data_IF_279465996301
#
_entry.id   IF_279465996301
#
_cell.length_a   1.000
_cell.length_b   1.000
_cell.length_c   1.000
_cell.angle_alpha   90.00
_cell.angle_beta   90.00
_cell.angle_gamma   90.00
#
_symmetry.space_group_name_H-M   'P 1'
#
loop_
_entity.id
_entity.type
_entity.pdbx_description
1 polymer ?
#
# COMPACT_ATOMS: atom_id res chain seq x y z
N UNK A 1 13.91 -17.73 13.83
CA UNK A 1 14.52 -16.24 13.42
C UNK A 1 14.00 -16.15 12.11
N UNK A 2 14.49 -16.72 11.23
CA UNK A 2 14.11 -16.40 9.49
C UNK A 2 12.67 -16.01 9.40
N UNK A 3 11.37 -16.87 9.58
CA UNK A 3 10.25 -17.26 9.75
C UNK A 3 9.38 -15.82 10.23
N UNK A 4 9.96 -15.71 11.81
CA UNK A 4 9.47 -14.72 12.88
C UNK A 4 9.98 -13.56 12.15
N UNK A 5 11.00 -13.13 11.46
CA UNK A 5 11.16 -11.52 10.54
C UNK A 5 10.80 -11.47 9.30
N UNK A 6 10.02 -12.66 8.69
CA UNK A 6 9.03 -12.60 7.56
C UNK A 6 7.80 -12.21 8.60
N UNK A 7 7.73 -12.42 9.18
CA UNK A 7 6.14 -12.42 9.92
C UNK A 7 5.98 -10.93 10.87
N UNK A 8 7.33 -10.51 11.12
CA UNK A 8 7.46 -8.72 11.75
C UNK A 8 8.03 -8.06 10.12
N UNK A 9 8.02 -8.57 9.28
CA UNK A 9 8.46 -7.81 8.14
C UNK A 9 7.05 -7.91 7.06
N UNK A 10 5.91 -9.14 7.09
CA UNK A 10 4.97 -8.63 7.05
C UNK A 10 4.37 -7.90 7.97
N UNK A 11 4.73 -7.70 8.99
CA UNK A 11 3.41 -6.60 10.05
C UNK A 11 4.16 -5.44 10.00
N UNK A 12 5.18 -5.13 9.24
CA UNK A 12 5.87 -4.05 8.65
C UNK A 12 4.98 -3.71 7.47
N UNK A 13 4.67 -4.35 6.67
CA UNK A 13 3.78 -4.24 5.11
C UNK A 13 2.77 -4.31 5.26
N UNK A 14 2.04 -4.97 6.43
CA UNK A 14 0.58 -4.35 6.46
C UNK A 14 0.38 -3.31 7.38
N UNK A 15 1.10 -3.32 8.49
CA UNK A 15 1.10 -1.36 8.58
C UNK A 15 1.70 -0.42 7.79
N UNK A 16 2.18 -0.63 6.93
CA UNK A 16 2.70 -0.17 5.63
C UNK A 16 1.34 0.00 4.70
N UNK A 17 0.71 -1.22 4.48
CA UNK A 17 -0.77 -1.56 3.54
C UNK A 17 -2.01 -0.68 4.42
N UNK A 18 -1.98 -0.60 6.21
CA UNK A 18 -3.14 -0.02 7.21
C UNK A 18 -2.92 1.00 6.84
N UNK A 19 -1.06 1.42 6.96
CA UNK A 19 -0.84 2.95 6.38
C UNK A 19 -1.63 3.48 5.42
N UNK A 20 -1.31 2.63 4.57
CA UNK A 20 -1.90 2.95 3.36
C UNK A 20 -3.42 2.84 2.78
N UNK A 21 -3.97 2.15 3.33
CA UNK A 21 -5.69 1.91 3.33
C UNK A 21 -5.42 3.58 4.11
N UNK A 22 -5.17 4.22 5.30
CA UNK A 22 -5.31 5.27 5.76
C UNK A 22 -4.67 6.32 5.20
N UNK A 23 -4.01 6.10 4.37
CA UNK A 23 -3.19 7.35 3.40
C UNK A 23 -4.33 7.72 2.11
N UNK A 24 -5.10 6.61 1.95
CA UNK A 24 -6.15 6.79 0.78
C UNK A 24 -7.04 7.65 1.64
N UNK A 25 -7.10 7.55 3.03
CA UNK A 25 -8.42 8.77 3.43
C UNK A 25 -7.52 10.01 4.81
N UNK A 26 -6.14 9.61 4.48
CA UNK A 26 -5.24 11.32 4.96
C UNK A 26 -4.92 12.34 3.54
N UNK A 27 -5.24 12.79 3.76
CA UNK A 27 -4.82 14.16 2.96
C UNK A 27 -2.79 13.93 1.94
N UNK A 28 -3.47 13.82 0.73
CA UNK A 28 -2.32 13.64 0.15
C UNK A 28 -1.40 14.53 0.62
N UNK A 29 -0.03 14.69 1.26
CA UNK A 29 0.64 15.76 1.54
C UNK A 29 1.08 16.33 0.31
N UNK A 30 1.24 17.14 -0.08
CA UNK A 30 1.71 17.08 -1.39
C UNK A 30 3.11 17.09 -1.25
N UNK A 31 4.00 16.21 -2.73
CA UNK A 31 4.67 16.10 -2.61
C UNK A 31 5.42 17.39 -2.68
N UNK A 32 6.92 17.68 -2.02
CA UNK A 32 7.49 18.99 -1.90
C UNK A 32 8.24 18.71 -3.61
N UNK A 33 7.39 19.79 -3.80
CA UNK A 33 8.74 20.00 -5.42
C UNK A 33 9.86 20.32 -4.93
N UNK A 34 10.81 19.75 -5.74
CA UNK A 34 11.97 20.45 -5.71
C UNK A 34 12.89 21.60 -4.67
N UNK A 35 13.25 22.00 -4.13
CA UNK A 35 13.81 23.09 -3.48
C UNK A 35 14.09 23.99 -4.91
N UNK A 36 13.36 25.13 -5.60
CA UNK A 36 14.39 26.02 -6.29
C UNK A 36 15.14 26.99 -5.31
N UNK A 37 16.36 26.89 -5.96
CA UNK A 37 17.42 27.27 -5.66
C UNK A 37 16.96 29.16 -5.11
N UNK A 38 17.63 29.23 -3.75
CA UNK A 38 18.22 30.49 -3.31
C UNK A 38 16.96 31.19 -2.85
N UNK A 39 16.83 31.16 -1.65
CA UNK A 39 16.09 32.22 -0.66
C UNK A 39 17.87 32.69 0.25
N UNK A 40 17.82 33.84 0.65
CA UNK A 40 18.61 34.49 1.53
C UNK A 40 18.56 33.66 3.21
N UNK A 41 19.68 33.47 3.60
CA UNK A 41 20.05 33.15 4.33
C UNK A 41 18.90 34.02 5.95
N UNK A 42 18.05 33.45 6.36
CA UNK A 42 16.93 33.89 7.36
C UNK A 42 18.00 33.79 8.93
N UNK A 43 18.57 34.54 9.55
CA UNK A 43 19.02 34.56 10.83
C UNK A 43 17.93 33.48 11.26
N UNK A 44 18.09 32.66 12.66
CA UNK A 44 17.20 31.61 13.19
C UNK A 44 16.36 32.55 14.51
N UNK A 45 15.33 33.68 14.54
CA UNK A 45 14.65 33.68 15.39
C UNK A 45 13.96 32.51 16.22
N UNK A 46 13.89 32.66 17.00
CA UNK A 46 13.67 31.26 17.34
C UNK A 46 12.28 30.51 16.61
N UNK A 47 12.32 29.54 16.15
CA UNK A 47 11.19 28.47 16.34
C UNK A 47 10.19 28.67 17.40
N UNK A 48 9.06 28.95 17.10
CA UNK A 48 7.88 28.56 18.05
C UNK A 48 8.05 26.97 18.33
N UNK A 49 7.47 27.05 19.57
CA UNK A 49 7.75 25.46 20.03
C UNK A 49 6.21 25.13 19.28
N UNK A 50 6.22 23.60 18.88
CA UNK A 50 5.41 23.27 17.99
C UNK A 50 4.29 22.73 19.01
N UNK A 51 2.52 23.59 18.23
CA UNK A 51 1.60 23.56 19.07
C UNK A 51 1.74 22.14 20.42
N UNK A 52 1.10 22.24 21.21
CA UNK A 52 1.28 21.25 22.35
C UNK A 52 -0.30 19.83 21.69
N UNK A 53 0.15 18.65 21.21
CA UNK A 53 -1.10 17.99 21.11
C UNK A 53 -2.07 17.40 22.27
N UNK A 54 -2.99 17.59 22.36
CA UNK A 54 -3.65 17.38 23.29
C UNK A 54 -4.30 16.18 23.12
N UNK A 55 -3.81 14.86 24.16
CA UNK A 55 -4.54 13.18 23.99
C UNK A 55 -6.02 13.37 24.87
N UNK A 56 -6.67 12.36 24.07
CA UNK A 56 -7.77 11.95 24.76
C UNK A 56 -7.81 10.91 25.84
N UNK A 57 -8.52 11.36 27.01
CA UNK A 57 -8.82 10.64 28.48
C UNK A 57 -9.38 9.72 27.84
N UNK A 58 -8.35 8.06 27.70
CA UNK A 58 -9.25 7.51 27.68
C UNK A 58 -9.76 6.59 28.88
N UNK A 59 -9.03 7.30 29.95
CA UNK A 59 -9.64 6.70 31.48
C UNK A 59 -11.22 6.76 31.35
N UNK A 60 -11.56 7.98 31.46
CA UNK A 60 -13.20 8.38 31.03
C UNK A 60 -13.90 7.39 30.21
N UNK A 61 -12.96 7.52 28.33
CA UNK A 61 -13.85 6.63 28.01
C UNK A 61 -14.38 5.21 28.10
N UNK A 62 -12.77 4.53 28.98
CA UNK A 62 -13.23 3.17 29.82
C UNK A 62 -14.92 2.98 30.52
N UNK A 63 -14.21 4.31 31.14
CA UNK A 63 -15.51 4.23 32.35
C UNK A 63 -17.28 4.44 31.86
N UNK A 64 -17.57 4.76 30.82
CA UNK A 64 -18.33 4.47 29.82
C UNK A 64 -19.37 2.99 29.84
N UNK A 65 -18.46 2.13 30.02
CA UNK A 65 -19.30 0.65 29.72
C UNK A 65 -18.21 -0.40 30.63
N UNK A 66 -19.16 -1.23 31.15
CA UNK A 66 -17.96 -2.26 32.11
C UNK A 66 -17.25 -3.20 31.36
N UNK A 67 -15.64 -2.88 31.73
CA UNK A 67 -14.80 -3.59 30.69
C UNK A 67 -15.28 -5.02 29.77
N UNK A 68 -16.14 -6.06 30.36
CA UNK A 68 -16.39 -7.19 30.28
C UNK A 68 -17.36 -6.95 29.20
N UNK A 69 -18.56 -5.69 29.06
CA UNK A 69 -19.60 -5.85 28.65
C UNK A 69 -18.87 -5.82 26.67
N UNK A 70 -19.84 -6.39 25.94
CA UNK A 70 -19.62 -6.67 24.38
C UNK A 70 -19.72 -5.43 23.80
N UNK A 71 -18.70 -4.69 23.02
CA UNK A 71 -18.74 -3.61 22.65
C UNK A 71 -18.95 -3.76 21.06
N UNK A 72 -18.41 -5.38 20.40
CA UNK A 72 -18.57 -5.56 19.19
C UNK A 72 -19.14 -7.25 19.19
N UNK A 73 -20.22 -7.08 18.22
CA UNK A 73 -21.09 -8.67 17.35
C UNK A 73 -20.22 -8.53 16.12
N UNK A 74 -19.93 -9.48 15.77
CA UNK A 74 -20.09 -9.78 14.29
C UNK A 74 -19.89 -11.75 13.79
N UNK A 75 -21.00 -11.85 13.86
CA UNK A 75 -21.66 -13.61 13.64
C UNK A 75 -21.52 -14.22 15.20
N UNK A 76 -20.43 -15.17 15.31
CA UNK A 76 -20.20 -15.70 16.83
C UNK A 76 -19.17 -14.86 17.35
N UNK A 77 -18.57 -14.03 17.28
CA UNK A 77 -17.32 -13.46 17.87
C UNK A 77 -17.57 -11.96 18.30
N UNK A 78 -17.22 -11.71 19.44
CA UNK A 78 -17.15 -10.70 20.42
C UNK A 78 -16.07 -10.36 20.74
N UNK A 79 -15.99 -8.55 20.68
CA UNK A 79 -14.95 -8.13 21.50
C UNK A 79 -15.58 -7.11 22.43
N UNK A 80 -14.72 -7.23 23.76
CA UNK A 80 -15.08 -6.35 24.90
C UNK A 80 -15.12 -4.76 25.01
N UNK A 81 -15.98 -4.26 25.93
CA UNK A 81 -15.49 -2.80 25.56
C UNK A 81 -13.91 -2.49 25.73
N UNK A 82 -13.30 -2.88 26.83
CA UNK A 82 -12.14 -3.06 27.54
C UNK A 82 -11.07 -3.23 26.54
N UNK A 83 -11.03 -4.20 25.57
CA UNK A 83 -10.46 -4.36 24.53
C UNK A 83 -10.60 -2.95 23.26
N UNK A 84 -11.75 -3.01 23.10
CA UNK A 84 -12.23 -1.70 22.11
C UNK A 84 -11.00 -0.80 22.38
N UNK A 85 -11.24 -0.06 23.75
CA UNK A 85 -10.70 1.44 24.13
C UNK A 85 -9.13 0.57 24.10
N UNK A 86 -8.89 -0.13 24.13
CA UNK A 86 -7.47 -0.40 23.71
C UNK A 86 -6.93 -0.10 22.97
N UNK A 87 -7.72 -0.87 21.99
CA UNK A 87 -7.27 -0.60 20.26
C UNK A 87 -7.58 0.93 19.75
N UNK A 88 -8.28 1.50 20.62
CA UNK A 88 -9.00 2.93 20.75
C UNK A 88 -7.74 3.75 20.88
N UNK A 89 -7.59 3.64 21.73
CA UNK A 89 -5.95 4.23 22.46
C UNK A 89 -5.00 3.83 21.66
N UNK A 90 -4.72 2.58 20.61
CA UNK A 90 -3.64 2.50 20.30
C UNK A 90 -3.60 3.48 18.64
N UNK A 91 -4.74 3.16 18.41
CA UNK A 91 -5.20 3.99 17.10
C UNK A 91 -5.03 5.80 17.34
N UNK A 92 -4.95 6.19 18.45
CA UNK A 92 -5.48 7.29 18.76
C UNK A 92 -3.86 8.02 19.20
N UNK A 93 -2.78 7.16 19.55
CA UNK A 93 -1.49 7.56 20.11
C UNK A 93 -0.91 7.95 18.39
N UNK A 94 -1.64 7.14 17.58
CA UNK A 94 -0.46 7.37 15.79
C UNK A 94 -1.55 8.62 15.25
N UNK A 95 -2.78 9.25 15.87
CA UNK A 95 -2.93 10.34 15.32
C UNK A 95 -2.28 11.40 15.90
N UNK A 96 -1.94 11.39 17.36
CA UNK A 96 -1.48 12.01 17.87
C UNK A 96 -0.15 12.41 17.65
N UNK A 97 0.70 11.41 16.93
CA UNK A 97 1.93 11.57 16.60
C UNK A 97 1.59 12.07 15.14
N UNK A 98 0.96 12.07 14.30
CA UNK A 98 0.96 12.89 13.45
C UNK A 98 0.61 13.82 13.55
N UNK A 99 0.37 14.81 14.37
CA UNK A 99 -0.81 15.90 14.87
C UNK A 99 1.02 16.59 15.39
N UNK A 100 1.84 15.34 15.79
CA UNK A 100 2.71 16.60 16.60
C UNK A 100 4.02 16.57 15.07
N UNK A 101 3.73 15.41 14.32
CA UNK A 101 4.50 16.01 13.06
C UNK A 101 3.94 16.75 11.92
N UNK A 102 2.68 16.99 11.54
CA UNK A 102 1.86 18.49 11.14
C UNK A 102 2.85 19.91 11.79
N UNK A 103 2.46 19.58 13.05
CA UNK A 103 3.24 20.86 14.16
C UNK A 103 4.82 21.20 13.46
N UNK A 104 5.58 20.23 13.76
CA UNK A 104 6.96 20.31 13.70
C UNK A 104 7.89 20.26 12.49
N UNK A 105 6.95 19.79 10.99
CA UNK A 105 7.54 20.04 9.85
C UNK A 105 6.88 21.31 8.80
N UNK A 106 5.90 21.33 9.09
CA UNK A 106 4.65 22.17 8.42
C UNK A 106 4.04 23.27 8.92
N UNK A 107 4.45 23.57 10.14
CA UNK A 107 4.07 24.95 11.16
C UNK A 107 2.70 24.28 11.40
N UNK A 108 1.64 23.32 10.94
CA UNK A 108 0.03 23.20 10.51
C UNK A 108 0.04 22.54 12.37
N UNK A 109 -1.41 23.50 13.04
CA UNK A 109 -1.50 22.85 14.21
C UNK A 109 -2.80 22.32 14.05
N UNK A 110 -3.27 20.98 14.10
CA UNK A 110 -4.03 19.91 13.73
C UNK A 110 -4.29 19.08 15.23
N UNK A 111 -5.49 18.81 15.38
CA UNK A 111 -6.07 18.83 16.31
C UNK A 111 -7.12 17.86 16.16
N UNK A 112 -7.63 17.28 17.30
CA UNK A 112 -9.25 16.11 17.18
C UNK A 112 -10.04 17.03 16.44
N UNK A 113 -10.72 17.73 16.64
CA UNK A 113 -11.85 19.28 15.72
C UNK A 113 -11.38 19.31 14.30
N UNK A 114 -10.38 19.26 13.87
CA UNK A 114 -9.65 19.35 12.70
C UNK A 114 -10.70 18.57 11.89
N UNK A 115 -10.96 19.24 10.25
CA UNK A 115 -11.08 18.40 9.18
C UNK A 115 -9.64 16.87 8.47
N UNK A 116 -9.73 16.08 8.62
CA UNK A 116 -9.25 15.28 7.80
C UNK A 116 -8.84 15.61 6.26
N UNK A 117 -9.58 16.82 6.10
CA UNK A 117 -9.22 17.21 4.52
C UNK A 117 -9.51 16.17 3.27
N UNK A 118 -9.56 15.20 3.76
CA UNK A 118 -10.05 13.80 2.77
C UNK A 118 -11.08 14.06 1.47
N UNK A 119 -12.32 14.90 1.96
CA UNK A 119 -13.57 15.20 1.14
C UNK A 119 -14.43 14.58 1.90
N UNK A 120 -14.61 13.53 2.92
CA UNK A 120 -15.28 12.92 3.66
C UNK A 120 -16.00 14.39 4.66
N UNK A 121 -15.56 15.15 5.24
CA UNK A 121 -15.91 16.16 5.95
C UNK A 121 -16.04 15.69 7.39
N UNK A 122 -15.76 14.69 7.65
CA UNK A 122 -15.33 14.10 9.21
C UNK A 122 -14.06 15.34 9.81
N UNK A 123 -13.97 15.03 11.06
CA UNK A 123 -13.14 15.72 11.97
C UNK A 123 -12.21 14.14 11.96
N UNK A 124 -10.59 14.69 12.79
CA UNK A 124 -9.91 13.37 12.96
C UNK A 124 -10.96 13.04 14.29
N UNK A 125 -11.42 12.97 15.49
CA UNK A 125 -11.66 12.65 16.66
C UNK A 125 -13.13 11.58 15.59
N UNK A 126 -13.97 12.04 14.54
CA UNK A 126 -14.68 11.09 13.67
C UNK A 126 -14.42 9.87 12.87
N UNK A 127 -13.09 10.29 12.31
CA UNK A 127 -12.09 9.42 11.45
C UNK A 127 -11.42 8.09 12.58
N UNK A 128 -11.03 8.84 13.73
CA UNK A 128 -10.54 7.98 14.99
C UNK A 128 -11.54 6.42 14.97
N UNK A 129 -12.41 7.16 15.48
CA UNK A 129 -13.90 6.15 16.25
C UNK A 129 -14.17 5.44 14.85
N UNK A 130 -14.64 5.96 13.61
CA UNK A 130 -14.78 5.24 12.46
C UNK A 130 -13.46 3.86 12.08
N UNK A 131 -12.12 4.26 11.80
CA UNK A 131 -11.28 3.75 11.67
C UNK A 131 -11.19 2.70 12.34
N UNK A 132 -11.46 2.45 13.78
CA UNK A 132 -11.58 1.69 15.04
C UNK A 132 -12.16 0.62 15.00
N UNK A 133 -13.51 1.03 14.41
CA UNK A 133 -14.58 0.19 14.49
C UNK A 133 -14.48 -0.84 13.34
N UNK A 134 -13.96 0.28 11.80
CA UNK A 134 -13.93 -0.94 10.53
C UNK A 134 -12.82 -1.72 11.20
N UNK A 135 -11.79 -1.14 11.72
CA UNK A 135 -10.14 -2.18 11.27
C UNK A 135 -10.58 -3.16 12.77
N UNK A 136 -11.22 -3.23 13.67
CA UNK A 136 -11.76 -4.54 14.36
C UNK A 136 -12.73 -5.38 13.90
N UNK A 137 -14.02 -4.59 13.22
CA UNK A 137 -14.71 -5.48 12.54
C UNK A 137 -14.17 -5.97 11.29
N UNK A 138 -13.18 -5.63 10.14
CA UNK A 138 -12.87 -6.54 9.73
C UNK A 138 -11.42 -7.49 9.89
N UNK A 139 -10.95 -7.25 10.85
CA UNK A 139 -9.91 -8.41 11.85
C UNK A 139 -11.16 -9.59 12.20
N UNK A 140 -12.71 -8.85 12.54
CA UNK A 140 -13.68 -10.06 12.78
C UNK A 140 -14.03 -10.86 12.03
N UNK A 141 -14.34 -9.80 10.84
CA UNK A 141 -14.76 -10.93 9.08
C UNK A 141 -13.42 -11.59 8.80
N UNK A 142 -12.15 -11.34 9.04
CA UNK A 142 -11.37 -12.06 8.66
C UNK A 142 -11.25 -13.76 9.80
N UNK A 143 -11.56 -13.52 11.22
CA UNK A 143 -11.55 -14.66 11.95
C UNK A 143 -12.57 -15.55 11.40
N UNK A 144 -14.02 -14.46 11.41
CA UNK A 144 -15.08 -15.87 11.11
C UNK A 144 -15.22 -16.08 9.72
N UNK A 145 -14.54 -15.66 9.09
CA UNK A 145 -14.83 -15.92 7.60
C UNK A 145 -13.77 -17.69 7.44
N UNK A 146 -12.22 -17.31 8.17
CA UNK A 146 -11.52 -18.11 8.17
C UNK A 146 -11.95 -19.64 8.90
N UNK A 147 -12.69 -19.31 9.63
CA UNK A 147 -14.13 -20.44 10.48
C UNK A 147 -14.71 -21.24 9.67
N UNK A 148 -15.50 -20.60 9.04
CA UNK A 148 -16.39 -21.06 7.91
C UNK A 148 -15.79 -21.90 7.08
N UNK A 149 -14.76 -21.11 6.34
CA UNK A 149 -13.65 -22.22 5.15
C UNK A 149 -13.10 -23.12 5.88
N UNK A 150 -13.23 -23.31 7.43
CA UNK A 150 -12.54 -24.12 8.13
C UNK A 150 -10.90 -24.14 7.65
N UNK A 151 -10.47 -22.80 7.71
CA UNK A 151 -9.01 -22.32 7.70
C UNK A 151 -8.33 -21.94 9.34
N UNK A 152 -7.51 -22.74 9.96
CA UNK A 152 -6.91 -22.39 10.65
C UNK A 152 -5.42 -22.33 11.18
N UNK A 153 -4.62 -20.82 11.50
CA UNK A 153 -3.64 -21.26 12.10
C UNK A 153 -2.78 -22.71 12.41
N UNK A 154 -1.90 -23.17 11.88
CA UNK A 154 -0.63 -24.39 12.35
C UNK A 154 -0.20 -24.20 13.63
N UNK A 155 0.36 -25.32 14.14
CA UNK A 155 0.58 -25.06 15.66
C UNK A 155 1.91 -24.28 15.95
N UNK A 156 3.04 -23.87 14.87
CA UNK A 156 3.46 -23.11 15.07
C UNK A 156 3.53 -21.56 14.78
N UNK A 157 2.81 -21.49 14.20
CA UNK A 157 1.94 -20.16 14.33
C UNK A 157 0.93 -20.14 15.71
N UNK A 158 0.08 -20.86 16.28
CA UNK A 158 -0.64 -20.59 17.29
C UNK A 158 0.24 -20.48 18.56
N UNK A 159 1.39 -21.43 18.78
CA UNK A 159 2.48 -21.65 19.66
C UNK A 159 3.33 -20.24 19.61
N UNK A 160 3.35 -19.31 18.37
CA UNK A 160 4.03 -18.10 18.29
C UNK A 160 2.59 -17.03 19.21
N UNK A 161 2.13 -16.90 18.92
CA UNK A 161 1.01 -16.12 19.96
C UNK A 161 0.41 -16.44 21.45
N UNK A 162 1.32 -17.52 21.56
CA UNK A 162 1.14 -17.45 23.71
C UNK A 162 2.40 -16.64 23.88
N UNK A 163 1.46 -15.86 25.04
CA UNK A 163 2.35 -14.63 25.66
C UNK A 163 3.47 -14.71 26.13
N UNK A 164 3.70 -16.06 26.46
CA UNK A 164 5.30 -16.59 27.04
C UNK A 164 6.40 -16.95 25.99
N UNK A 165 5.59 -17.20 24.73
CA UNK A 165 6.36 -17.46 24.11
C UNK A 165 6.44 -15.88 22.82
N UNK A 166 5.77 -15.07 22.69
CA UNK A 166 5.97 -13.80 22.23
C UNK A 166 7.10 -13.12 23.54
N UNK A 167 7.15 -13.41 24.48
CA UNK A 167 8.05 -12.76 25.32
C UNK A 167 9.33 -12.89 24.68
N UNK A 168 9.69 -14.19 24.68
CA UNK A 168 11.08 -15.01 24.27
C UNK A 168 11.15 -14.51 23.03
N UNK A 169 10.20 -14.55 21.68
CA UNK A 169 10.44 -14.19 20.53
C UNK A 169 10.90 -12.85 20.06
N UNK A 170 9.85 -11.82 20.93
CA UNK A 170 10.65 -10.46 21.01
C UNK A 170 11.52 -9.59 21.71
N UNK A 171 11.54 -10.43 22.78
CA UNK A 171 12.41 -9.78 24.16
C UNK A 171 13.77 -10.52 24.27
N UNK A 172 13.52 -11.70 24.09
CA UNK A 172 14.57 -12.90 24.35
C UNK A 172 14.34 -14.03 25.43
N UNK A 173 15.14 -14.83 25.19
CA UNK A 173 15.69 -16.04 26.47
C UNK A 173 15.25 -15.36 27.57
N UNK A 174 14.20 -15.72 28.61
CA UNK A 174 14.21 -15.50 29.86
C UNK A 174 13.30 -14.73 30.43
N UNK A 175 12.70 -13.87 28.94
CA UNK A 175 11.99 -12.38 29.05
C UNK A 175 10.39 -12.90 29.86
N UNK A 176 10.33 -11.73 30.51
CA UNK A 176 8.46 -11.92 31.39
C UNK A 176 8.03 -11.00 30.49
N UNK A 177 6.47 -11.48 31.06
CA UNK A 177 5.07 -10.59 30.26
C UNK A 177 5.20 -9.46 30.63
N UNK A 178 5.95 -8.66 31.82
CA UNK A 178 6.14 -7.39 32.05
C UNK A 178 6.90 -6.37 30.88
N UNK A 179 8.18 -7.47 30.49
CA UNK A 179 9.13 -6.57 29.52
C UNK A 179 8.47 -7.04 28.16
N UNK A 180 7.50 -7.52 27.69
CA UNK A 180 6.69 -8.22 26.45
C UNK A 180 6.09 -6.99 26.70
N UNK A 181 5.16 -6.56 27.77
CA UNK A 181 4.06 -5.36 27.72
C UNK A 181 4.66 -4.19 27.63
N UNK A 182 6.15 -3.85 28.47
CA UNK A 182 6.68 -2.41 28.06
C UNK A 182 6.91 -2.44 26.48
N UNK A 183 7.85 -3.36 26.08
CA UNK A 183 8.23 -3.76 24.75
C UNK A 183 6.98 -3.17 23.56
N UNK A 184 6.07 -3.75 23.88
CA UNK A 184 4.87 -3.43 22.51
C UNK A 184 4.07 -2.36 23.24
N UNK A 185 4.19 -1.38 24.52
CA UNK A 185 3.91 -0.19 24.74
C UNK A 185 4.44 0.85 24.07
N UNK A 186 6.07 0.91 24.20
CA UNK A 186 7.38 1.43 23.30
C UNK A 186 7.15 1.36 22.18
N UNK A 187 6.82 0.04 21.56
CA UNK A 187 6.93 0.04 19.96
C UNK A 187 5.87 0.48 19.27
N UNK A 188 4.50 -0.17 19.82
CA UNK A 188 3.44 -0.41 18.82
C UNK A 188 2.05 0.26 19.85
N UNK A 189 2.08 1.00 20.70
CA UNK A 189 1.47 1.47 21.32
C UNK A 189 0.06 0.20 22.34
N UNK A 190 0.97 -1.04 21.73
CA UNK A 190 -0.59 -2.26 21.94
C UNK A 190 -0.14 -2.90 23.03
N UNK A 191 -1.27 -3.39 23.69
CA UNK A 191 -1.37 -4.10 25.02
C UNK A 191 -0.65 -5.85 24.37
N UNK A 192 -0.74 -6.68 25.22
CA UNK A 192 -0.34 -8.02 24.82
C UNK A 192 -1.12 -9.06 24.18
N UNK A 193 -3.05 -8.49 24.49
CA UNK A 193 -3.98 -9.00 23.74
C UNK A 193 -3.97 -8.27 22.63
N UNK A 194 -4.19 -7.36 22.40
CA UNK A 194 -4.11 -6.20 20.91
C UNK A 194 -3.20 -6.72 20.20
N UNK A 195 -2.20 -7.44 20.53
CA UNK A 195 -0.75 -7.30 19.63
C UNK A 195 -1.09 -8.88 19.41
N UNK A 196 -1.18 -9.69 19.65
CA UNK A 196 -1.91 -10.88 19.93
C UNK A 196 -3.02 -11.20 18.81
N UNK A 197 -4.34 -10.42 19.03
CA UNK A 197 -5.30 -10.46 18.20
C UNK A 197 -5.14 -10.13 16.85
N UNK A 198 -4.03 -9.07 16.74
CA UNK A 198 -3.79 -8.05 15.76
C UNK A 198 -2.73 -9.17 14.83
N UNK A 199 -2.19 -9.86 15.30
CA UNK A 199 -1.10 -11.15 14.78
C UNK A 199 -1.76 -12.04 14.35
N UNK A 200 -2.53 -12.77 14.87
CA UNK A 200 -3.73 -13.72 15.03
C UNK A 200 -4.54 -13.13 13.33
N UNK A 201 -4.91 -12.06 13.32
CA UNK A 201 -5.74 -11.70 11.85
C UNK A 201 -5.10 -11.80 10.73
N UNK A 202 -3.58 -11.33 11.17
CA UNK A 202 -2.56 -11.30 9.65
C UNK A 202 -2.54 -12.43 9.41
N UNK A 203 -2.18 -13.44 10.47
CA UNK A 203 -1.67 -15.30 9.81
C UNK A 203 -2.91 -15.82 9.36
N UNK A 204 -4.02 -15.40 9.34
CA UNK A 204 -5.39 -16.19 9.08
C UNK A 204 -5.79 -15.25 7.87
N UNK A 205 -5.29 -14.21 8.01
CA UNK A 205 -5.31 -13.62 6.29
C UNK A 205 -4.48 -14.34 5.32
N UNK A 206 -3.15 -14.39 6.14
CA UNK A 206 -2.31 -15.20 5.38
C UNK A 206 -2.28 -16.84 4.58
N UNK A 207 -3.17 -17.41 5.44
CA UNK A 207 -3.66 -18.84 5.55
C UNK A 207 -4.88 -18.83 4.69
N UNK A 208 -5.94 -17.65 5.00
CA UNK A 208 -7.05 -17.99 3.83
C UNK A 208 -6.49 -17.92 2.62
N UNK A 209 -5.33 -16.77 2.30
CA UNK A 209 -4.98 -16.28 0.66
C UNK A 209 -4.59 -17.73 0.06
N UNK A 210 -3.17 -18.37 1.29
CA UNK A 210 -2.42 -19.76 0.29
C UNK A 210 -3.67 -20.54 0.57
N UNK A 211 -5.00 -21.11 1.02
CA UNK A 211 -5.74 -21.53 0.60
C UNK A 211 -6.95 -20.88 -0.45
N UNK A 212 -7.23 -19.94 -0.10
CA UNK A 212 -7.86 -19.96 -1.62
C UNK A 212 -7.01 -19.50 -3.33
N UNK A 213 -6.33 -19.13 -3.13
CA UNK A 213 -5.20 -18.49 -4.02
C UNK A 213 -3.75 -19.20 -4.15
N UNK A 214 -3.35 -19.95 -3.42
CA UNK A 214 -2.19 -20.49 -3.55
C UNK A 214 -0.62 -19.24 -2.94
N UNK A 215 0.47 -19.56 -2.74
CA UNK A 215 1.47 -18.82 -2.23
C UNK A 215 1.49 -17.71 -3.07
N UNK A 216 1.35 -17.80 -4.42
CA UNK A 216 1.66 -17.04 -5.41
C UNK A 216 0.60 -16.46 -6.34
N UNK A 217 -0.63 -17.10 -6.01
CA UNK A 217 -2.02 -17.25 -6.79
C UNK A 217 -2.30 -17.80 -7.96
N UNK A 218 -1.28 -19.01 -7.64
CA UNK A 218 -1.47 -20.02 -8.91
C UNK A 218 -2.67 -20.69 -8.83
N UNK A 219 -3.66 -20.70 -7.84
CA UNK A 219 -5.05 -21.02 -7.92
C UNK A 219 -5.46 -20.41 -9.19
N UNK A 220 -5.40 -19.51 -9.12
CA UNK A 220 -6.41 -18.86 -10.12
C UNK A 220 -5.83 -18.98 -11.62
N UNK A 221 -6.70 -18.72 -12.42
CA UNK A 221 -6.56 -19.38 -13.90
C UNK A 221 -5.61 -18.10 -15.09
N UNK A 222 -4.84 -18.16 -15.69
CA UNK A 222 -4.45 -16.71 -16.76
C UNK A 222 -5.59 -15.86 -17.29
N UNK A 223 -6.74 -16.66 -17.40
CA UNK A 223 -7.78 -15.81 -18.36
C UNK A 223 -8.29 -15.12 -17.27
N UNK A 224 -8.61 -15.39 -15.75
CA UNK A 224 -9.02 -14.99 -14.61
C UNK A 224 -8.79 -13.32 -14.30
N UNK A 225 -6.99 -13.85 -14.15
CA UNK A 225 -6.26 -12.62 -14.20
C UNK A 225 -6.03 -11.57 -15.33
N UNK A 226 -6.08 -12.18 -16.75
CA UNK A 226 -5.88 -11.48 -17.39
C UNK A 226 -7.16 -10.65 -17.17
N UNK A 227 -8.65 -10.60 -17.57
CA UNK A 227 -9.74 -10.34 -17.31
C UNK A 227 -9.75 -9.32 -15.82
N UNK A 228 -9.40 -9.88 -14.77
CA UNK A 228 -9.20 -8.50 -13.90
C UNK A 228 -8.46 -7.26 -14.41
N UNK A 229 -7.36 -7.76 -14.58
CA UNK A 229 -5.97 -6.57 -15.51
C UNK A 229 -6.48 -5.90 -16.50
N UNK A 230 -7.64 -6.41 -17.39
CA UNK A 230 -8.30 -5.69 -18.44
C UNK A 230 -9.64 -4.61 -17.49
N UNK A 231 -10.28 -5.26 -16.85
CA UNK A 231 -11.54 -4.53 -15.66
C UNK A 231 -10.81 -3.57 -15.19
N UNK A 232 -9.72 -3.05 -14.78
CA UNK A 232 -8.53 -2.73 -13.91
C UNK A 232 -8.29 -1.69 -15.15
N UNK A 233 -8.21 -1.90 -16.58
CA UNK A 233 -8.10 -0.76 -17.14
C UNK A 233 -5.73 -0.94 -17.50
N UNK A 234 -6.01 -2.01 -17.06
CA UNK A 234 -4.14 -2.47 -17.13
C UNK A 234 -3.74 -2.63 -18.94
N UNK A 235 -2.56 -1.84 -19.41
CA UNK A 235 -2.22 -1.99 -20.55
C UNK A 235 -0.81 -2.31 -20.34
N UNK A 236 0.05 -3.43 -21.38
CA UNK A 236 1.74 -3.70 -21.12
C UNK A 236 1.73 -3.18 -22.59
N UNK A 237 3.03 -3.12 -22.06
CA UNK A 237 4.09 -2.14 -23.99
C UNK A 237 5.60 -2.22 -23.12
N UNK A 238 6.82 -3.00 -23.99
CA UNK A 238 7.52 -2.64 -24.11
C UNK A 238 8.20 -1.40 -25.15
N UNK A 239 9.01 -0.77 -24.77
CA UNK A 239 9.61 0.10 -25.34
C UNK A 239 10.88 0.67 -25.56
N UNK A 240 11.79 1.15 -26.71
CA UNK A 240 13.02 1.25 -26.63
C UNK A 240 12.93 2.92 -26.63
N UNK A 241 13.81 3.51 -25.57
CA UNK A 241 13.77 5.24 -25.67
C UNK A 241 15.12 5.26 -26.34
N UNK A 242 15.21 6.85 -26.97
CA UNK A 242 16.28 7.30 -27.62
C UNK A 242 15.97 8.84 -26.73
N UNK A 243 17.05 9.01 -25.79
CA UNK A 243 16.65 10.16 -24.95
C UNK A 243 17.18 11.29 -26.11
N UNK A 244 16.07 12.62 -26.06
CA UNK A 244 16.77 13.49 -26.47
C UNK A 244 16.94 14.40 -25.83
N UNK A 245 17.07 14.97 -24.61
CA UNK A 245 17.12 15.92 -23.22
C UNK A 245 18.69 14.96 -22.63
N UNK A 246 19.31 15.17 -22.21
CA UNK A 246 20.56 15.36 -21.21
C UNK A 246 19.98 15.16 -19.95
N UNK A 247 19.92 13.46 -19.40
CA UNK A 247 19.27 13.67 -18.39
C UNK A 247 19.99 14.19 -16.67
N UNK A 248 21.00 14.31 -16.76
CA UNK A 248 21.43 15.52 -15.66
C UNK A 248 21.43 16.68 -15.57
N UNK A 249 21.17 17.44 -17.04
CA UNK A 249 20.66 18.60 -16.86
C UNK A 249 19.56 19.02 -17.17
N UNK A 250 18.78 18.63 -17.62
CA UNK A 250 17.58 18.13 -18.59
C UNK A 250 17.30 18.96 -20.07
N UNK A 251 18.15 19.55 -20.21
CA UNK A 251 18.92 20.22 -21.64
C UNK A 251 18.37 19.56 -22.76
N UNK A 252 18.04 20.00 -23.87
CA UNK A 252 17.78 19.04 -25.15
C UNK A 252 19.05 18.79 -25.53
N UNK A 253 19.54 17.84 -26.05
CA UNK A 253 20.66 17.96 -26.96
C UNK A 253 20.69 18.45 -28.55
N UNK A 254 21.83 18.46 -28.73
CA UNK A 254 22.36 19.21 -30.48
C UNK A 254 21.67 18.50 -31.18
N UNK A 255 21.12 19.34 -32.34
CA UNK A 255 19.79 18.48 -33.40
C UNK A 255 20.36 17.58 -34.14
N UNK A 256 21.29 18.13 -34.58
CA UNK A 256 22.61 16.52 -34.98
C UNK A 256 22.11 15.51 -34.38
N UNK A 257 22.39 15.12 -33.30
CA UNK A 257 22.39 14.06 -32.50
C UNK A 257 20.94 13.58 -32.31
N UNK A 258 19.84 14.45 -32.14
CA UNK A 258 18.82 14.19 -32.59
C UNK A 258 18.66 13.49 -33.19
N UNK A 259 18.70 14.01 -34.62
CA UNK A 259 18.35 13.72 -36.25
C UNK A 259 19.08 12.19 -35.91
N UNK A 260 20.22 11.86 -35.76
CA UNK A 260 21.54 10.74 -36.30
C UNK A 260 20.16 9.53 -34.64
N UNK A 261 19.66 9.96 -33.58
CA UNK A 261 18.93 9.27 -32.94
C UNK A 261 17.71 8.44 -33.50
N UNK A 262 16.96 9.61 -33.94
CA UNK A 262 15.85 9.48 -34.91
C UNK A 262 16.02 8.57 -36.17
N UNK A 263 17.01 8.69 -37.07
CA UNK A 263 17.52 7.89 -38.18
C UNK A 263 17.56 6.60 -37.77
N UNK A 264 18.77 6.58 -36.20
CA UNK A 264 18.50 5.08 -35.73
C UNK A 264 17.42 3.87 -35.45
N UNK A 265 16.29 5.29 -34.40
CA UNK A 265 15.25 4.48 -34.55
C UNK A 265 14.39 4.11 -35.52
N UNK A 266 14.40 5.09 -37.15
CA UNK A 266 13.50 4.03 -37.96
C UNK A 266 14.36 3.62 -38.82
N UNK A 267 15.44 2.96 -38.49
CA UNK A 267 15.98 1.83 -39.26
C UNK A 267 15.76 0.64 -38.05
N UNK A 268 15.48 0.80 -37.18
CA UNK A 268 14.93 -0.32 -35.74
C UNK A 268 13.96 -0.63 -36.15
N UNK A 269 12.59 0.44 -36.13
CA UNK A 269 11.07 0.25 -36.30
C UNK A 269 11.38 -0.68 -37.86
N UNK A 270 12.06 -0.54 -39.15
CA UNK A 270 12.14 -1.27 -40.63
C UNK A 270 12.11 -2.53 -40.47
N UNK A 271 13.87 -2.55 -39.61
CA UNK A 271 14.25 -3.89 -38.78
C UNK A 271 13.12 -5.26 -38.89
N UNK A 272 12.51 -4.31 -37.36
CA UNK A 272 10.99 -4.89 -36.16
C UNK A 272 9.77 -5.05 -37.04
N UNK A 273 9.51 -4.55 -38.22
CA UNK A 273 8.33 -4.90 -38.72
C UNK A 273 8.30 -5.65 -40.29
N UNK A 274 9.91 -6.12 -39.98
CA UNK A 274 10.11 -7.10 -41.29
C UNK A 274 10.00 -8.54 -40.29
N UNK A 275 9.81 -8.65 -39.62
CA UNK A 275 9.86 -10.38 -38.76
C UNK A 275 8.30 -10.07 -38.67
N UNK A 276 8.01 -11.96 -39.17
CA UNK A 276 6.92 -12.34 -39.25
C UNK A 276 6.37 -13.03 -38.14
N UNK A 277 7.17 -13.76 -37.36
CA UNK A 277 7.33 -14.38 -36.30
C UNK A 277 7.53 -13.99 -35.08
N UNK A 278 6.03 -13.70 -34.57
CA UNK A 278 6.05 -13.42 -33.30
C UNK A 278 6.89 -13.64 -31.83
N UNK A 279 7.58 -14.40 -32.07
CA UNK A 279 8.35 -15.22 -30.67
C UNK A 279 10.32 -14.60 -31.24
N UNK A 280 10.08 -14.78 -32.60
CA UNK A 280 11.38 -13.93 -32.96
C UNK A 280 11.59 -12.77 -33.04
N UNK A 281 10.33 -12.07 -33.09
CA UNK A 281 9.79 -10.48 -33.09
C UNK A 281 10.05 -9.67 -31.25
N UNK A 282 9.57 -10.67 -30.25
CA UNK A 282 9.33 -10.05 -29.10
C UNK A 282 10.77 -10.35 -28.91
N UNK A 283 11.95 -11.49 -29.13
CA UNK A 283 13.08 -11.89 -28.97
C UNK A 283 14.10 -10.79 -29.23
N UNK A 284 13.84 -10.58 -30.67
CA UNK A 284 14.38 -9.54 -31.05
C UNK A 284 14.22 -7.70 -30.24
N UNK A 285 13.05 -7.78 -29.96
CA UNK A 285 13.07 -6.39 -29.75
C UNK A 285 13.78 -6.19 -28.24
N UNK A 286 14.07 -7.03 -27.45
CA UNK A 286 14.59 -7.54 -26.11
C UNK A 286 15.98 -7.16 -26.47
N UNK A 287 17.08 -7.94 -27.67
CA UNK A 287 18.02 -7.48 -27.42
C UNK A 287 18.12 -6.32 -28.38
N UNK A 288 17.60 -5.37 -28.64
CA UNK A 288 17.97 -4.01 -29.42
C UNK A 288 17.26 -2.97 -28.31
N UNK A 289 16.26 -3.14 -27.31
CA UNK A 289 16.08 -2.63 -25.87
C UNK A 289 17.42 -2.88 -25.15
N UNK A 290 18.12 -3.92 -24.77
CA UNK A 290 19.25 -3.96 -24.02
C UNK A 290 20.62 -3.16 -25.05
N UNK A 291 20.35 -3.23 -26.04
CA UNK A 291 21.60 -2.31 -26.79
C UNK A 291 21.35 -1.09 -26.82
N UNK A 292 20.02 -0.63 -26.99
CA UNK A 292 19.79 0.74 -27.96
C UNK A 292 19.09 1.64 -26.28
N UNK A 293 18.31 1.10 -25.64
CA UNK A 293 17.38 1.76 -24.61
C UNK A 293 18.17 2.45 -23.57
N UNK A 294 17.95 3.79 -23.75
CA UNK A 294 18.22 4.55 -23.16
C UNK A 294 17.96 4.72 -21.54
N UNK A 295 16.70 4.20 -21.13
CA UNK A 295 15.66 3.94 -20.01
C UNK A 295 16.09 3.09 -18.98
N UNK A 296 15.93 4.14 -18.07
CA UNK A 296 17.20 3.48 -16.67
C UNK A 296 15.88 2.47 -15.86
N UNK A 297 14.54 2.71 -16.70
CA UNK A 297 13.70 1.80 -15.47
C UNK A 297 13.73 -0.11 -16.40
N UNK A 298 14.36 -0.05 -17.27
CA UNK A 298 14.71 -1.19 -18.53
C UNK A 298 14.93 -2.27 -16.88
N UNK A 299 15.96 -1.92 -16.20
CA UNK A 299 16.41 -2.84 -15.26
C UNK A 299 15.25 -3.32 -14.20
N UNK A 300 14.34 -2.20 -14.01
CA UNK A 300 13.26 -2.96 -12.68
C UNK A 300 12.18 -4.07 -13.60
N UNK A 301 11.78 -3.49 -15.26
CA UNK A 301 11.15 -3.51 -15.98
C UNK A 301 11.52 -4.63 -17.35
N UNK A 302 12.08 -5.52 -17.04
CA UNK A 302 12.99 -5.89 -18.27
C UNK A 302 11.75 -6.70 -19.42
N UNK A 303 10.90 -7.07 -18.88
CA UNK A 303 9.77 -7.75 -19.75
C UNK A 303 8.72 -6.63 -20.12
N UNK A 304 9.41 -5.21 -19.79
CA UNK A 304 8.08 -3.92 -20.32
C UNK A 304 7.30 -3.61 -19.12
N UNK A 305 5.85 -2.60 -19.23
CA UNK A 305 5.58 -2.01 -18.24
C UNK A 305 4.51 -2.36 -18.18
N UNK A 306 3.58 -2.90 -17.34
CA UNK A 306 2.30 -2.90 -17.18
C UNK A 306 1.71 -2.03 -16.01
N UNK A 307 0.61 -0.73 -16.55
CA UNK A 307 0.44 -0.16 -16.18
C UNK A 307 -1.48 0.38 -16.40
N UNK A 308 -1.54 0.92 -15.63
CA UNK A 308 -2.66 2.08 -15.64
C UNK A 308 -2.98 3.23 -16.35
N UNK A 309 -4.14 3.85 -16.88
CA UNK A 309 -3.81 5.10 -17.86
C UNK A 309 -3.62 6.35 -16.35
N UNK A 310 -3.24 6.87 -17.20
CA UNK A 310 -2.46 8.11 -16.64
C UNK A 310 -1.29 8.19 -15.96
N UNK A 311 -0.57 7.23 -16.09
CA UNK A 311 0.67 6.86 -15.03
C UNK A 311 2.03 6.71 -15.92
N UNK A 312 1.83 6.91 -17.33
CA UNK A 312 3.05 7.52 -18.30
C UNK A 312 2.65 8.64 -19.47
N UNK A 313 3.71 9.01 -19.83
CA UNK A 313 3.42 10.62 -20.90
C UNK A 313 2.19 10.33 -21.95
N UNK A 314 1.36 11.33 -22.15
CA UNK A 314 -0.32 10.67 -23.11
C UNK A 314 0.30 10.27 -24.31
N UNK A 315 1.41 10.73 -25.17
CA UNK A 315 1.94 10.15 -26.18
C UNK A 315 1.99 9.03 -26.37
N UNK A 316 3.01 8.64 -25.36
CA UNK A 316 3.24 7.08 -25.06
C UNK A 316 1.88 6.30 -24.65
N UNK A 317 1.12 6.46 -24.05
CA UNK A 317 -0.47 6.08 -23.53
C UNK A 317 -1.07 6.17 -24.74
N UNK A 318 -1.59 7.07 -25.46
CA UNK A 318 -2.52 7.26 -26.32
C UNK A 318 -1.92 5.88 -27.56
N UNK A 319 -0.69 5.73 -28.38
CA UNK A 319 -0.08 4.77 -28.55
C UNK A 319 -0.33 4.02 -28.59
N UNK A 320 0.24 2.71 -27.19
CA UNK A 320 -0.10 1.84 -27.03
C UNK A 320 -1.38 1.40 -26.72
N UNK A 321 -2.88 2.44 -26.33
CA UNK A 321 -4.15 2.13 -26.57
C UNK A 321 -4.68 1.97 -28.10
N UNK A 322 -3.83 2.64 -29.11
CA UNK A 322 -3.88 2.51 -30.30
C UNK A 322 -3.83 1.47 -30.88
N UNK A 323 -2.74 0.62 -30.60
CA UNK A 323 -2.15 -0.45 -30.65
C UNK A 323 -2.70 -1.26 -31.21
N UNK A 324 -2.59 -2.73 -31.69
CA UNK A 324 -2.90 -4.04 -31.67
C UNK A 324 -1.71 -4.83 -30.72
N UNK A 325 -1.80 -5.83 -30.02
CA UNK A 325 -0.76 -6.76 -29.74
C UNK A 325 0.13 -7.48 -30.69
N UNK A 326 1.26 -6.91 -30.32
CA UNK A 326 2.78 -7.02 -31.03
C UNK A 326 2.99 -5.92 -32.60
N UNK A 327 2.11 -5.20 -32.47
CA UNK A 327 2.21 -4.49 -33.09
C UNK A 327 3.57 -3.33 -32.58
N UNK A 328 4.27 -2.30 -34.01
CA UNK A 328 5.63 -1.83 -33.68
C UNK A 328 4.92 -0.44 -34.24
N UNK A 329 5.44 0.99 -33.20
CA UNK A 329 5.16 1.92 -33.25
C UNK A 329 5.82 2.43 -34.24
N UNK A 330 5.73 3.92 -35.30
CA UNK A 330 6.49 4.70 -35.46
C UNK A 330 7.57 4.80 -34.26
N UNK A 331 8.73 5.98 -34.61
CA UNK A 331 9.09 6.71 -33.47
C UNK A 331 8.38 7.93 -32.36
N UNK A 332 7.95 7.27 -31.67
CA UNK A 332 6.74 8.43 -30.76
C UNK A 332 7.76 9.59 -30.03
N UNK A 333 7.14 10.73 -30.73
CA UNK A 333 7.99 12.02 -29.52
C UNK A 333 7.36 12.57 -28.35
N UNK A 334 7.83 12.19 -27.22
CA UNK A 334 7.95 12.23 -25.83
C UNK A 334 8.65 13.57 -25.05
N UNK A 335 8.55 14.08 -24.11
CA UNK A 335 9.18 14.97 -22.94
C UNK A 335 10.49 14.51 -23.10
N UNK A 336 10.98 12.71 -23.26
CA UNK A 336 12.44 12.07 -22.85
C UNK A 336 12.78 12.51 -23.90
N UNK A 337 12.28 11.89 -25.42
CA UNK A 337 12.94 11.81 -26.40
C UNK A 337 12.01 11.09 -27.39
N UNK A 338 12.86 9.59 -28.34
CA UNK A 338 11.92 9.13 -28.96
C UNK A 338 11.50 7.71 -28.71
N UNK A 339 10.65 7.33 -28.39
CA UNK A 339 10.11 5.76 -27.95
C UNK A 339 9.58 5.01 -29.09
N UNK A 340 10.03 4.11 -29.26
CA UNK A 340 9.78 2.52 -30.77
C UNK A 340 8.86 1.49 -29.34
N UNK A 341 7.97 1.15 -29.67
CA UNK A 341 6.86 1.31 -28.48
C UNK A 341 6.17 -0.14 -29.32
N UNK A 342 6.03 -1.27 -28.19
CA UNK A 342 5.14 -2.46 -28.71
C UNK A 342 4.45 -2.79 -27.94
N UNK A 343 3.30 -2.59 -28.20
CA UNK A 343 1.94 -3.43 -27.62
C UNK A 343 2.38 -4.81 -27.05
N UNK A 344 2.45 -5.23 -25.86
CA UNK A 344 2.05 -6.45 -25.33
C UNK A 344 0.85 -7.03 -24.87
N UNK A 345 0.65 -8.56 -25.01
CA UNK A 345 -0.57 -9.31 -24.14
C UNK A 345 -0.57 -8.65 -22.75
N UNK A 346 -1.31 -8.86 -21.86
CA UNK A 346 -1.70 -8.78 -20.27
C UNK A 346 -1.12 -10.40 -20.09
N UNK A 347 -0.60 -10.85 -18.87
CA UNK A 347 0.01 -11.82 -18.40
C UNK A 347 0.02 -11.91 -17.00
N UNK A 348 -0.62 -12.79 -16.51
CA UNK A 348 0.12 -13.12 -14.64
C UNK A 348 1.41 -12.87 -14.35
N UNK A 349 2.31 -13.12 -14.98
CA UNK A 349 3.40 -12.96 -15.03
C UNK A 349 3.89 -11.23 -15.33
N UNK A 350 3.14 -10.53 -15.56
CA UNK A 350 3.74 -9.33 -16.32
C UNK A 350 4.04 -8.45 -14.37
N UNK A 351 5.10 -8.00 -14.48
CA UNK A 351 5.48 -6.58 -13.86
C UNK A 351 4.70 -5.57 -13.99
N UNK A 352 3.80 -5.13 -12.77
CA UNK A 352 2.96 -4.04 -12.58
C UNK A 352 4.01 -2.77 -12.20
N UNK A 353 3.89 -1.83 -12.98
CA UNK A 353 4.52 -0.56 -12.45
C UNK A 353 4.33 0.10 -11.36
N UNK A 354 5.58 0.16 -10.72
CA UNK A 354 5.56 1.41 -9.63
C UNK A 354 5.75 2.60 -9.57
N UNK A 355 5.52 3.60 -9.04
CA UNK A 355 6.21 5.05 -9.21
C UNK A 355 7.15 4.93 -7.74
N UNK A 356 7.22 4.29 -6.47
CA UNK A 356 7.95 3.92 -5.83
C UNK A 356 9.01 2.56 -5.61
N UNK A 357 8.90 2.32 -6.94
CA UNK A 357 10.09 1.44 -7.42
C UNK A 357 9.84 0.01 -7.30
N UNK A 358 9.13 -0.71 -6.54
CA UNK A 358 8.77 -1.68 -5.86
C UNK A 358 7.71 -3.00 -7.32
N UNK A 359 8.59 -2.74 -8.13
CA UNK A 359 7.42 -4.11 -9.09
C UNK A 359 6.62 -5.05 -7.89
N UNK A 360 5.52 -5.33 -8.44
CA UNK A 360 4.97 -6.34 -8.00
C UNK A 360 4.08 -7.47 -9.45
N UNK A 361 4.48 -8.66 -9.03
CA UNK A 361 3.86 -10.01 -9.98
C UNK A 361 2.33 -9.93 -10.25
N UNK A 362 1.99 -9.49 -11.54
CA UNK A 362 0.28 -9.45 -11.27
C UNK A 362 -0.48 -10.33 -11.04
N UNK A 363 -0.38 -11.35 -11.20
CA UNK A 363 -0.70 -12.55 -10.54
C UNK A 363 -0.94 -12.67 -9.05
N UNK A 364 0.31 -12.19 -8.36
CA UNK A 364 0.19 -11.93 -6.79
C UNK A 364 -0.56 -10.48 -6.46
N UNK A 365 -1.05 -9.34 -7.20
CA UNK A 365 -1.50 -8.62 -6.67
C UNK A 365 -3.02 -8.44 -7.17
N UNK A 366 -3.18 -9.23 -8.32
CA UNK A 366 -4.82 -9.43 -8.64
C UNK A 366 -5.20 -10.51 -7.76
N UNK A 367 -4.85 -11.85 -6.66
CA UNK A 367 -5.08 -12.61 -6.45
C UNK A 367 -5.38 -11.97 -4.68
N UNK A 368 -4.27 -10.78 -4.39
CA UNK A 368 -4.21 -10.27 -2.73
C UNK A 368 -6.40 -9.39 -3.24
N UNK A 369 -6.21 -8.55 -4.01
CA UNK A 369 -7.25 -7.75 -4.30
C UNK A 369 -8.46 -9.18 -4.59
N UNK A 370 -8.23 -10.06 -4.84
CA UNK A 370 -9.57 -10.88 -5.25
C UNK A 370 -9.71 -11.16 -3.49
N UNK A 371 -9.03 -11.85 -2.82
CA UNK A 371 -9.24 -11.63 -1.54
C UNK A 371 -10.19 -10.84 -0.59
N UNK A 372 -9.32 -9.11 -0.95
CA UNK A 372 -9.83 -8.20 -0.20
C UNK A 372 -10.96 -8.02 -0.68
N UNK A 373 -11.80 -8.15 -1.92
CA UNK A 373 -12.57 -8.07 -2.43
C UNK A 373 -13.91 -9.14 -1.68
N UNK A 374 -13.58 -10.36 -1.64
CA UNK A 374 -13.92 -11.48 -0.75
C UNK A 374 -14.46 -11.04 0.74
N UNK A 375 -13.44 -10.52 1.56
CA UNK A 375 -13.69 -10.36 2.72
C UNK A 375 -14.51 -9.01 2.95
N UNK A 376 -14.64 -8.19 2.01
CA UNK A 376 -15.28 -6.81 1.75
C UNK A 376 -16.75 -7.67 1.81
N UNK A 377 -16.79 -8.17 0.49
CA UNK A 377 -18.38 -8.68 0.37
C UNK A 377 -19.04 -9.66 1.91
N UNK A 378 -18.07 -10.52 2.29
CA UNK A 378 -18.74 -11.06 3.25
C UNK A 378 -18.73 -9.97 4.64
N UNK A 379 -17.84 -9.32 4.71
CA UNK A 379 -18.40 -8.24 5.86
C UNK A 379 -19.58 -7.12 5.17
N UNK A 380 -19.98 -7.01 4.06
CA UNK A 380 -21.09 -6.34 3.85
C UNK A 380 -22.38 -7.22 3.84
N UNK A 381 -22.19 -8.21 3.96
CA UNK A 381 -22.63 -9.86 4.04
C UNK A 381 -23.42 -9.94 5.77
N UNK A 382 -22.20 -9.33 6.36
CA UNK A 382 -22.45 -9.77 7.70
C UNK A 382 -21.74 -8.68 8.20
N UNK A 383 -22.74 -7.66 8.72
CA UNK A 383 -21.94 -6.09 8.99
C UNK A 383 -22.31 -6.44 10.81
N UNK A 384 -21.19 -5.87 11.32
CA UNK A 384 -20.42 -6.11 12.91
C UNK A 384 -22.12 -5.09 13.36
N UNK A 385 -22.16 -5.27 14.83
CA UNK A 385 -23.24 -4.29 15.42
C UNK A 385 -22.31 -4.26 16.67
N UNK A 386 -22.97 -2.98 16.85
CA UNK A 386 -21.81 -2.25 18.06
C UNK A 386 -22.51 -1.81 19.81
N UNK A 387 -22.20 -2.05 20.92
CA UNK A 387 -22.73 -1.54 21.88
C UNK A 387 -23.69 -0.38 21.92
N UNK A 388 -24.82 0.08 22.55
CA UNK A 388 -25.33 1.38 22.38
C UNK A 388 -24.50 2.26 22.48
N UNK A 389 -24.27 3.78 21.70
CA UNK A 389 -23.57 4.87 21.95
C UNK A 389 -22.88 4.60 21.18
N UNK A 390 -21.96 3.65 21.02
CA UNK A 390 -20.69 3.78 20.52
C UNK A 390 -20.19 4.41 18.77
N UNK A 391 -21.25 4.22 18.37
CA UNK A 391 -21.26 4.36 17.20
C UNK A 391 -21.83 6.39 16.55
N UNK A 392 -21.74 6.67 17.90
CA UNK A 392 -22.39 8.40 18.14
C UNK A 392 -21.70 8.79 18.90
N UNK A 393 -20.61 7.87 19.33
CA UNK A 393 -19.97 8.89 20.56
C UNK A 393 -18.74 9.92 20.24
N UNK A 394 -19.14 10.70 20.64
CA UNK A 394 -18.22 12.21 20.67
C UNK A 394 -17.00 12.03 21.74
N UNK A 395 -16.07 11.73 20.64
CA UNK A 395 -14.84 12.09 20.69
C UNK A 395 -13.52 13.13 21.47
N UNK A 396 -14.41 14.42 20.97
CA UNK A 396 -13.94 15.39 21.34
C UNK A 396 -14.67 15.99 22.85
N UNK A 397 -15.45 15.16 23.48
CA UNK A 397 -15.46 15.44 24.96
C UNK A 397 -14.82 15.11 26.21
N UNK A 398 -13.71 14.21 25.48
CA UNK A 398 -12.82 13.30 26.27
C UNK A 398 -11.74 14.02 25.79
N UNK A 399 -11.49 15.28 25.31
CA UNK A 399 -10.19 15.99 24.99
C UNK A 399 -9.99 16.11 26.31
N UNK A 400 -8.01 16.05 26.81
CA UNK A 400 -7.89 16.35 28.28
C UNK A 400 -7.60 18.00 27.93
N UNK A 401 -7.57 18.10 29.36
CA UNK A 401 -7.88 20.04 29.60
C UNK A 401 -6.45 20.65 29.65
#
# INVERSE_FOLDING_TARGET
MKKLIIGLVAVLVLFGGFMAFNQKNMPAAASPAAPAASAPAVTPDATPAPPEVKSLDYTAIRALHGADETAITLGDETLDWGFFVDFLRTNGIQYEDYFRQMGAYYGIAADWNGSTGDGSGQTYAQALLTDTRETLASFMAIHTFAKEQGVSLDEEAQKALEPEQMAVDICGEGATLEQLADTLEEGSHMTIDGFRYYSESVGLYSALYEELYGKEGEKLSEEEIVKALEDAGYVSAHHILFMTIDPMTGKELEEKEIAEKLETANKLVAELRAIEDTEELVKRFKELKDEYCEDTGKTLYPDGYTYTPQTMVAEFEDTVTGQKEFEISDPVKTSYGYHIIMRLPLSGESLLFSAQGNPTVARVTVSQNALTKTLDDYYAAHPATYIEGLEDLDLTQYIEK
#
